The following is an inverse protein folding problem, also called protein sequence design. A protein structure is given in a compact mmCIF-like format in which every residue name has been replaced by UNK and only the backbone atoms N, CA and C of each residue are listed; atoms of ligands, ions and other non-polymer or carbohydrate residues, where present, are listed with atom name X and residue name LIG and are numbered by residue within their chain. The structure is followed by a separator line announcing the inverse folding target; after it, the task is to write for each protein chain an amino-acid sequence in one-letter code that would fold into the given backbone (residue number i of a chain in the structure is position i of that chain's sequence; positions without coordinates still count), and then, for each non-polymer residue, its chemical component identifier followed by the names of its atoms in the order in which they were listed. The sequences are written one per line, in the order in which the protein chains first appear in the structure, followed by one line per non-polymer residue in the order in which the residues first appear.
data_IF_364054820298
#
_entry.id   IF_364054820298
#
_cell.length_a   1.000
_cell.length_b   1.000
_cell.length_c   1.000
_cell.angle_alpha   90.00
_cell.angle_beta   90.00
_cell.angle_gamma   90.00
#
_symmetry.space_group_name_H-M   'P 1'
#
loop_
_entity.id
_entity.type
_entity.pdbx_description
1 polymer ?
#
# COMPACT_ATOMS: atom_id res chain seq x y z
N UNK A 1 11.02 10.72 15.48
CA UNK A 1 10.10 10.24 14.50
C UNK A 1 8.96 10.45 15.69
N UNK A 2 7.77 11.32 15.40
CA UNK A 2 6.44 11.73 16.27
C UNK A 2 5.28 10.83 15.34
N UNK A 3 3.94 11.05 15.82
CA UNK A 3 2.97 10.58 15.00
C UNK A 3 2.83 11.41 13.40
N UNK A 4 3.08 12.21 14.05
CA UNK A 4 3.29 13.37 12.63
C UNK A 4 4.20 12.77 11.43
N UNK A 5 4.92 12.64 11.73
CA UNK A 5 5.80 11.85 10.64
C UNK A 5 5.33 10.35 9.90
N UNK A 6 4.73 9.63 11.00
CA UNK A 6 4.32 8.45 10.64
C UNK A 6 3.15 8.67 9.89
N UNK A 7 2.31 9.40 9.94
CA UNK A 7 1.41 9.55 9.58
C UNK A 7 1.68 10.38 8.02
N UNK A 8 2.36 11.26 7.70
CA UNK A 8 3.15 12.20 6.80
C UNK A 8 3.87 11.26 5.51
N UNK A 9 4.20 9.64 6.21
CA UNK A 9 4.42 8.76 5.56
C UNK A 9 3.69 7.76 4.55
N UNK A 10 2.79 7.75 5.65
CA UNK A 10 1.57 6.64 5.19
C UNK A 10 1.32 7.27 4.18
N UNK A 11 0.93 8.86 4.45
CA UNK A 11 -0.11 9.52 3.60
C UNK A 11 0.43 9.06 2.16
N UNK A 12 2.25 9.90 2.25
CA UNK A 12 2.79 9.14 0.93
C UNK A 12 2.94 8.04 0.18
N UNK A 13 3.33 7.58 0.90
CA UNK A 13 4.05 5.95 0.38
C UNK A 13 2.84 4.89 0.19
N UNK A 14 1.58 5.56 0.47
CA UNK A 14 0.83 4.14 0.64
C UNK A 14 -1.12 4.80 0.14
N UNK A 15 -1.41 5.68 1.33
CA UNK A 15 -2.64 6.50 0.83
C UNK A 15 -2.81 7.51 -0.49
N UNK A 16 -1.91 7.86 -0.98
CA UNK A 16 -1.94 8.93 -2.65
C UNK A 16 -1.51 8.11 -3.22
N UNK A 17 -0.87 7.05 -3.41
CA UNK A 17 -0.68 6.19 -4.40
C UNK A 17 -2.14 5.23 -4.76
N UNK A 18 -2.67 5.12 -3.97
CA UNK A 18 -3.87 3.99 -4.29
C UNK A 18 -5.02 4.89 -4.01
N UNK A 19 -5.48 5.78 -3.67
CA UNK A 19 -6.36 6.53 -2.81
C UNK A 19 -7.47 6.96 -4.51
N UNK A 20 -8.36 6.87 -4.27
CA UNK A 20 -9.38 7.21 -5.99
C UNK A 20 -8.77 6.48 -6.95
N UNK A 21 -8.00 4.76 -6.71
CA UNK A 21 -7.26 4.28 -7.75
C UNK A 21 -8.09 2.81 -7.57
N UNK A 22 -8.11 2.23 -9.06
CA UNK A 22 -8.35 0.96 -8.82
C UNK A 22 -6.99 0.20 -8.88
N UNK A 23 -6.68 -0.94 -7.94
CA UNK A 23 -5.55 -1.62 -8.02
C UNK A 23 -5.76 -3.05 -8.74
N UNK A 24 -4.78 -3.41 -9.77
CA UNK A 24 -4.92 -4.43 -10.74
C UNK A 24 -3.54 -4.96 -10.90
N UNK A 25 -3.85 -6.43 -10.86
CA UNK A 25 -2.41 -7.24 -11.00
C UNK A 25 -2.12 -7.08 -12.49
N UNK A 26 -1.02 -7.09 -12.71
CA UNK A 26 -0.23 -7.15 -14.19
C UNK A 26 -0.16 -8.10 -14.93
N UNK A 27 -0.64 -9.51 -14.07
CA UNK A 27 -1.05 -10.91 -14.94
C UNK A 27 -2.19 -11.03 -15.31
N UNK A 28 -3.17 -10.28 -14.57
CA UNK A 28 -4.81 -9.98 -15.31
C UNK A 28 -4.77 -9.49 -16.54
N UNK A 29 -4.36 -10.06 -17.93
CA UNK A 29 -4.99 -9.29 -18.87
C UNK A 29 -6.44 -8.81 -19.57
N UNK A 30 -7.34 -10.16 -18.96
CA UNK A 30 -8.82 -9.72 -19.26
C UNK A 30 -9.03 -8.33 -18.25
N UNK A 31 -8.59 -7.87 -17.38
CA UNK A 31 -9.20 -6.77 -16.56
C UNK A 31 -8.48 -5.68 -16.73
N UNK A 32 -7.00 -5.89 -17.42
CA UNK A 32 -6.40 -4.81 -17.65
C UNK A 32 -6.74 -4.43 -19.46
N UNK A 33 -7.04 -5.18 -20.12
CA UNK A 33 -7.82 -4.89 -21.55
C UNK A 33 -9.04 -3.93 -21.29
N UNK A 34 -10.06 -4.69 -20.05
CA UNK A 34 -10.97 -3.97 -19.57
C UNK A 34 -11.16 -2.66 -19.24
N UNK A 35 -9.42 -2.03 -18.30
CA UNK A 35 -9.52 -0.89 -17.62
C UNK A 35 -8.81 0.07 -18.96
N UNK A 36 -8.36 -0.44 -20.25
CA UNK A 36 -7.92 -0.04 -21.24
C UNK A 36 -8.98 1.10 -22.07
N UNK A 37 -10.35 0.39 -22.03
CA UNK A 37 -11.37 0.97 -22.07
C UNK A 37 -12.07 2.18 -21.58
N UNK A 38 -11.78 2.16 -20.52
CA UNK A 38 -12.01 3.54 -19.47
C UNK A 38 -11.21 4.80 -19.97
N UNK A 39 -10.27 4.48 -20.43
CA UNK A 39 -9.14 5.73 -21.06
C UNK A 39 -8.28 6.29 -19.63
N UNK A 40 -8.09 7.41 -20.46
CA UNK A 40 -6.93 8.41 -19.27
C UNK A 40 -7.86 9.14 -18.05
N UNK A 41 -9.12 9.09 -17.77
CA UNK A 41 -9.33 9.47 -16.88
C UNK A 41 -10.04 8.82 -15.26
N UNK A 42 -9.44 6.99 -15.85
CA UNK A 42 -9.65 6.40 -15.01
C UNK A 42 -8.68 5.74 -14.74
N UNK A 43 -8.32 5.93 -12.95
CA UNK A 43 -7.23 5.96 -12.34
C UNK A 43 -6.95 4.64 -12.22
N UNK A 44 -5.38 3.96 -12.49
CA UNK A 44 -5.16 2.48 -12.57
C UNK A 44 -3.64 1.86 -11.79
N UNK A 45 -3.92 1.40 -10.58
CA UNK A 45 -2.83 1.38 -10.14
C UNK A 45 -2.22 -0.39 -10.57
N UNK A 46 -1.07 -0.24 -11.45
CA UNK A 46 -0.68 -1.91 -11.87
C UNK A 46 -0.24 -2.18 -10.89
N UNK A 47 0.05 -3.67 -9.93
CA UNK A 47 1.04 -4.05 -9.19
C UNK A 47 1.43 -5.37 -9.33
N UNK A 48 2.42 -5.82 -9.23
CA UNK A 48 3.25 -7.17 -9.53
C UNK A 48 2.72 -8.49 -8.41
N UNK A 49 1.59 -8.38 -7.73
CA UNK A 49 0.79 -9.19 -7.22
C UNK A 49 -0.84 -9.19 -7.52
N UNK A 50 -1.17 -10.40 -6.63
CA UNK A 50 -2.40 -10.25 -6.60
C UNK A 50 -2.80 -9.30 -5.73
N UNK A 51 -4.12 -8.54 -5.73
CA UNK A 51 -4.37 -7.16 -4.99
C UNK A 51 -5.39 -7.52 -3.65
N UNK A 52 -4.88 -8.80 -2.98
CA UNK A 52 -5.42 -9.12 -1.43
C UNK A 52 -4.86 -8.08 -0.49
N UNK A 53 -5.62 -8.16 0.37
CA UNK A 53 -5.78 -6.98 1.86
C UNK A 53 -4.54 -7.61 2.36
N UNK A 54 -3.93 -9.27 2.31
CA UNK A 54 -2.52 -9.43 2.72
C UNK A 54 -1.58 -9.09 1.86
N UNK A 55 -1.71 -9.28 0.78
CA UNK A 55 -0.26 -8.96 -0.11
C UNK A 55 -0.68 -7.05 -0.26
N UNK A 56 -1.73 -6.63 -0.07
CA UNK A 56 -1.57 -5.00 -0.10
C UNK A 56 -0.87 -4.73 1.74
N UNK A 57 -1.02 -5.54 2.74
CA UNK A 57 -0.19 -5.43 3.94
C UNK A 57 1.14 -5.43 3.60
N UNK A 58 1.47 -6.26 2.78
CA UNK A 58 2.98 -6.74 2.30
C UNK A 58 3.87 -5.87 2.15
N UNK A 59 2.95 -5.16 0.86
CA UNK A 59 2.61 -4.09 0.20
C UNK A 59 3.49 -2.96 0.74
N UNK A 60 2.42 -2.60 1.36
CA UNK A 60 2.36 -1.09 2.47
C UNK A 60 3.10 -0.83 3.50
N UNK A 61 3.80 -2.45 4.06
CA UNK A 61 4.90 -2.31 5.39
C UNK A 61 6.53 -2.17 3.78
N UNK A 62 6.48 -2.78 2.74
CA UNK A 62 7.37 -2.64 1.99
C UNK A 62 7.86 -1.47 1.80
N UNK A 63 6.74 -0.70 1.23
CA UNK A 63 7.20 1.12 0.98
C UNK A 63 7.28 1.54 2.30
N UNK A 64 6.38 1.76 3.48
CA UNK A 64 6.83 2.30 4.77
C UNK A 64 7.79 2.50 5.40
N UNK A 65 8.85 0.57 5.47
CA UNK A 65 9.61 0.21 6.42
C UNK A 65 10.92 1.08 5.83
N UNK A 66 11.74 1.60 4.52
CA UNK A 66 12.99 2.27 4.50
C UNK A 66 12.95 3.68 5.44
N UNK A 67 11.29 4.32 5.20
CA UNK A 67 11.16 5.53 5.88
C UNK A 67 11.40 5.46 7.66
N UNK A 68 11.22 4.68 8.12
CA UNK A 68 11.13 4.25 9.68
C UNK A 68 12.18 4.57 9.80
N UNK A 69 13.03 5.50 10.08
CA UNK A 69 14.09 6.18 10.11
C UNK A 69 14.56 6.29 11.58
N UNK A 70 15.70 6.30 13.12
CA UNK A 70 15.85 7.16 13.66
C UNK A 70 16.89 7.61 13.57
N UNK A 71 16.94 8.93 14.13
CA UNK A 71 17.59 10.18 14.37
C UNK A 71 18.91 10.06 15.54
N UNK A 72 18.84 9.14 16.38
CA UNK A 72 19.93 9.43 17.32
C UNK A 72 19.55 8.15 18.50
N UNK A 73 19.94 6.90 17.50
CA UNK A 73 21.02 5.58 18.48
C UNK A 73 19.90 4.48 18.64
N UNK A 74 18.85 5.22 18.94
CA UNK A 74 17.29 4.23 18.84
C UNK A 74 16.89 3.45 17.94
N UNK A 75 16.75 1.73 18.34
CA UNK A 75 16.28 1.00 17.03
C UNK A 75 14.78 1.20 17.37
N UNK A 76 14.49 2.25 16.08
CA UNK A 76 13.34 2.53 15.66
C UNK A 76 13.12 1.30 14.73
N UNK A 77 11.94 0.88 14.46
CA UNK A 77 11.71 -0.50 13.13
C UNK A 77 10.26 -0.36 13.54
N UNK A 78 9.90 -1.05 11.73
CA UNK A 78 8.49 -1.08 11.73
C UNK A 78 8.33 -2.49 11.97
N UNK A 79 7.37 -3.25 12.55
CA UNK A 79 7.19 -4.30 13.23
C UNK A 79 5.90 -4.85 12.97
N UNK A 80 5.06 -4.57 12.02
CA UNK A 80 3.50 -4.55 11.67
C UNK A 80 3.31 -3.72 10.65
N UNK A 81 2.35 -3.78 9.61
CA UNK A 81 1.47 -3.62 8.69
C UNK A 81 0.03 -3.55 8.55
N UNK A 82 -1.20 -3.31 9.11
CA UNK A 82 -2.46 -3.38 9.04
C UNK A 82 -3.69 -3.03 7.91
N UNK A 83 -3.52 -4.11 7.17
CA UNK A 83 -4.67 -3.34 6.13
C UNK A 83 -6.35 -4.06 6.51
N UNK A 84 -6.99 -3.00 6.31
CA UNK A 84 -8.58 -3.10 7.17
C UNK A 84 -9.33 -3.09 5.66
N UNK A 85 -9.89 -4.29 5.02
CA UNK A 85 -10.31 -3.70 3.74
C UNK A 85 -11.79 -3.67 4.01
N UNK A 86 -12.85 -3.69 4.75
CA UNK A 86 -13.73 -3.37 5.87
C UNK A 86 -13.51 -2.93 7.39
N UNK A 87 -14.30 -2.43 7.59
CA UNK A 87 -14.44 -2.42 9.87
C UNK A 87 -14.57 -3.62 10.15
N UNK A 88 -14.88 -4.92 9.43
CA UNK A 88 -14.63 -6.27 10.18
C UNK A 88 -13.72 -7.21 9.44
N UNK A 89 -13.40 -6.70 8.62
CA UNK A 89 -11.62 -7.70 8.09
C UNK A 89 -10.32 -7.05 7.72
N UNK A 90 -9.69 -7.54 8.60
CA UNK A 90 -8.07 -7.19 8.35
C UNK A 90 -7.44 -8.36 8.15
N UNK A 91 -5.94 -7.64 7.43
CA UNK A 91 -4.78 -8.37 7.19
C UNK A 91 -3.51 -7.76 7.84
N UNK A 92 -2.87 -8.91 8.13
CA UNK A 92 -1.66 -8.14 9.32
C UNK A 92 -0.11 -9.26 8.43
N UNK A 93 0.66 -8.19 8.13
CA UNK A 93 1.30 -8.11 7.84
C UNK A 93 2.85 -8.29 8.99
N UNK A 94 3.76 -9.03 9.13
CA UNK A 94 4.70 -8.99 9.91
C UNK A 94 6.39 -9.35 9.42
N UNK A 95 7.47 -8.89 10.66
CA UNK A 95 8.69 -8.94 10.67
C UNK A 95 9.34 -9.35 11.32
#
# INVERSE_FOLDING_TARGET
MDFSDVSKILMREVHDVVDHAFVVYEGDRDALQALEVMGDEHRTVVVDFIPTAENLAKWAFDQVEPHIVSAYGNKLRLVAMHVWETPKSLASWYK
#
